data_IF_484432478900
#
_entry.id   IF_484432478900
#
_cell.length_a   1.000
_cell.length_b   1.000
_cell.length_c   1.000
_cell.angle_alpha   90.00
_cell.angle_beta   90.00
_cell.angle_gamma   90.00
#
_symmetry.space_group_name_H-M   'P 1'
#
loop_
_entity.id
_entity.type
_entity.pdbx_description
1 polymer ?
#
# COMPACT_ATOMS: atom_id res chain seq x y z
N UNK A 1 29.05 1.76 16.34
CA UNK A 1 27.94 2.00 14.92
C UNK A 1 27.10 0.65 14.62
N UNK A 2 25.48 0.74 14.13
CA UNK A 2 24.72 -0.22 13.81
C UNK A 2 25.14 -0.53 12.38
N UNK A 3 24.74 -2.07 12.29
CA UNK A 3 25.08 -2.07 11.35
C UNK A 3 23.83 -2.16 9.83
N UNK A 4 24.38 -1.64 8.49
CA UNK A 4 22.78 -1.83 7.84
C UNK A 4 22.48 -3.45 7.61
N UNK A 5 20.76 -3.01 7.14
CA UNK A 5 20.04 -3.95 7.25
C UNK A 5 19.85 -3.98 5.51
N UNK A 6 19.82 -5.39 4.93
CA UNK A 6 19.61 -5.05 3.05
C UNK A 6 18.10 -6.19 3.03
N UNK A 7 17.65 -5.26 2.48
CA UNK A 7 15.74 -6.45 2.25
C UNK A 7 15.33 -5.92 1.13
N UNK A 8 15.13 -6.81 0.35
CA UNK A 8 14.54 -6.81 -0.82
C UNK A 8 13.68 -8.07 -1.52
N UNK A 9 13.84 -9.14 -1.62
CA UNK A 9 12.99 -10.06 -1.80
C UNK A 9 12.19 -11.22 -0.56
N UNK A 10 11.10 -11.46 -1.11
CA UNK A 10 10.32 -12.45 -0.38
C UNK A 10 11.02 -13.52 0.60
N UNK A 11 11.90 -13.51 0.31
CA UNK A 11 12.69 -15.19 0.90
C UNK A 11 13.55 -14.37 1.58
N UNK A 12 13.66 -13.23 1.95
CA UNK A 12 14.93 -12.42 2.44
C UNK A 12 14.01 -12.52 4.05
N UNK A 13 15.22 -12.74 5.38
CA UNK A 13 15.21 -12.33 6.38
C UNK A 13 14.27 -11.58 7.12
N UNK A 14 14.39 -10.28 6.39
CA UNK A 14 13.95 -9.23 7.18
C UNK A 14 12.62 -8.39 5.95
N UNK A 15 12.04 -9.51 5.54
CA UNK A 15 10.88 -9.30 4.85
C UNK A 15 9.77 -8.74 5.25
N UNK A 16 9.51 -8.72 6.38
CA UNK A 16 8.59 -8.12 7.04
C UNK A 16 8.75 -6.66 6.55
N UNK A 17 10.02 -6.01 6.83
CA UNK A 17 10.01 -4.36 6.42
C UNK A 17 9.37 -3.79 5.03
N UNK A 18 8.96 -5.27 4.09
CA UNK A 18 8.19 -4.86 3.10
C UNK A 18 7.39 -4.28 3.39
N UNK A 19 6.54 -3.10 2.64
CA UNK A 19 4.91 -2.60 2.31
C UNK A 19 4.46 -3.89 1.65
N UNK A 20 4.66 -4.91 0.98
CA UNK A 20 4.11 -5.77 0.31
C UNK A 20 3.88 -7.21 1.38
N UNK A 21 4.67 -7.04 2.53
CA UNK A 21 4.87 -8.12 3.78
C UNK A 21 2.95 -8.89 4.09
N UNK A 22 2.66 -9.51 3.72
CA UNK A 22 1.31 -9.70 3.88
C UNK A 22 0.53 -9.57 5.81
N UNK A 23 0.94 -8.76 6.28
CA UNK A 23 0.58 -7.91 7.64
C UNK A 23 -0.68 -7.21 7.33
N UNK A 24 -2.02 -7.62 7.35
CA UNK A 24 -2.81 -6.85 7.47
C UNK A 24 -3.17 -5.91 8.38
N UNK A 25 -4.20 -5.09 8.44
CA UNK A 25 -4.18 -3.84 8.94
C UNK A 25 -5.95 -3.32 9.37
N UNK A 26 -5.93 -2.64 10.36
CA UNK A 26 -7.72 -1.92 10.14
C UNK A 26 -7.07 -0.75 10.02
N UNK A 27 -7.83 0.49 9.26
CA UNK A 27 -7.47 1.81 9.30
C UNK A 27 -8.79 2.23 10.32
N UNK A 28 -8.41 3.83 10.75
CA UNK A 28 -9.32 4.70 11.09
C UNK A 28 -10.93 3.89 11.25
N UNK A 29 -11.48 4.09 10.10
CA UNK A 29 -12.38 3.45 9.78
C UNK A 29 -12.88 2.27 9.87
N UNK A 30 -11.79 1.17 10.30
CA UNK A 30 -12.24 0.04 10.65
C UNK A 30 -12.28 -0.81 9.36
N UNK A 31 -11.86 -0.59 8.23
CA UNK A 31 -11.70 -1.24 6.79
C UNK A 31 -10.18 -2.17 6.97
N UNK A 32 -10.39 -3.09 6.57
CA UNK A 32 -9.06 -3.96 6.75
C UNK A 32 -8.76 -4.08 5.57
N UNK A 33 -7.15 -3.88 5.28
CA UNK A 33 -6.14 -3.92 4.54
C UNK A 33 -5.13 -5.15 4.12
N UNK A 34 -5.15 -5.68 3.09
CA UNK A 34 -4.57 -7.22 3.66
C UNK A 34 -2.62 -7.04 3.17
N UNK A 35 -2.32 -5.56 3.04
CA UNK A 35 -0.87 -5.21 3.46
C UNK A 35 -1.19 -3.57 3.13
N UNK A 36 0.08 -2.80 3.65
CA UNK A 36 0.52 -1.72 3.60
C UNK A 36 0.51 -1.42 2.18
N UNK A 37 0.96 -1.92 0.71
CA UNK A 37 0.83 -1.41 -0.53
C UNK A 37 -0.72 -1.27 -1.08
N UNK A 38 -1.57 -2.54 -0.49
CA UNK A 38 -3.16 -2.30 -0.62
C UNK A 38 -3.84 -1.13 -0.42
N UNK A 39 -3.49 -0.70 1.13
CA UNK A 39 -4.11 0.77 1.31
C UNK A 39 -3.58 2.28 1.02
N UNK A 40 -2.36 1.80 0.38
CA UNK A 40 -1.22 3.44 -0.53
C UNK A 40 -1.93 3.53 -1.85
N UNK A 41 -1.44 1.98 -2.43
CA UNK A 41 -2.26 1.97 -4.16
C UNK A 41 -3.61 2.61 -3.86
N UNK A 42 -4.85 2.28 -2.96
CA UNK A 42 -5.85 2.72 -3.21
C UNK A 42 -6.12 3.73 -2.75
N UNK A 43 -4.94 5.17 -2.03
CA UNK A 43 -5.37 6.72 -1.51
C UNK A 43 -5.49 7.15 -2.76
N UNK A 44 -4.50 6.15 -3.47
CA UNK A 44 -4.24 7.45 -4.83
C UNK A 44 -5.78 7.86 -5.90
N UNK A 45 -6.67 7.42 -5.27
CA UNK A 45 -7.93 7.37 -6.13
C UNK A 45 -9.16 7.83 -5.28
N UNK A 46 -9.76 8.91 -6.15
CA UNK A 46 -11.47 9.45 -5.71
C UNK A 46 -12.49 8.05 -5.53
N UNK A 47 -12.19 7.37 -7.00
CA UNK A 47 -13.63 6.35 -6.76
C UNK A 47 -13.34 5.33 -6.54
N UNK A 48 -14.43 5.09 -5.66
CA UNK A 48 -14.60 4.13 -4.49
C UNK A 48 -14.89 2.87 -4.83
N UNK A 49 -14.76 2.65 -6.28
CA UNK A 49 -14.81 1.30 -6.70
C UNK A 49 -13.81 0.83 -6.84
N UNK A 50 -12.99 1.65 -8.04
CA UNK A 50 -11.60 1.44 -7.65
C UNK A 50 -10.36 1.19 -6.69
N UNK A 51 -10.88 1.92 -5.70
CA UNK A 51 -10.42 1.90 -4.41
C UNK A 51 -10.92 0.64 -3.74
N UNK A 52 -11.84 -0.06 -3.79
CA UNK A 52 -12.64 -1.06 -3.34
C UNK A 52 -11.51 -2.48 -3.98
N UNK A 53 -11.72 -2.44 -5.34
CA UNK A 53 -10.71 -3.59 -6.41
C UNK A 53 -9.60 -3.29 -6.03
N UNK A 54 -8.80 -2.33 -5.98
CA UNK A 54 -7.54 -2.39 -5.60
C UNK A 54 -7.33 -2.94 -3.82
N UNK A 55 -8.33 -2.09 -2.95
CA UNK A 55 -8.42 -3.25 -1.44
C UNK A 55 -8.29 -5.13 -1.44
N UNK A 56 -9.25 -5.40 -2.39
CA UNK A 56 -9.80 -6.73 -2.59
C UNK A 56 -8.78 -7.48 -4.03
N UNK A 57 -7.63 -6.51 -4.00
CA UNK A 57 -6.60 -7.55 -4.77
C UNK A 57 -6.19 -8.55 -4.53
N UNK A 58 -6.06 -9.69 -5.16
CA UNK A 58 -5.50 -11.13 -4.73
C UNK A 58 -3.71 -11.16 -3.82
N UNK A 59 -3.07 -9.80 -4.45
CA UNK A 59 -2.12 -9.94 -3.86
C UNK A 59 -1.40 -8.58 -4.13
N UNK A 60 -0.73 -7.86 -3.15
CA UNK A 60 0.43 -6.72 -3.12
C UNK A 60 0.47 -6.43 -4.46
N UNK A 61 1.21 -7.14 -5.16
CA UNK A 61 1.40 -7.18 -6.75
C UNK A 61 0.46 -6.33 -7.65
N UNK A 62 -0.35 -6.98 -7.38
CA UNK A 62 -2.09 -6.74 -8.25
C UNK A 62 -2.37 -5.58 -7.83
N UNK A 63 -2.31 -5.30 -6.55
CA UNK A 63 -2.78 -3.57 -6.08
C UNK A 63 -1.71 -2.68 -6.47
N UNK A 64 -0.64 -2.92 -6.62
CA UNK A 64 0.00 -2.12 -7.30
C UNK A 64 0.19 -2.02 -8.53
N UNK A 65 -0.31 -2.76 -9.10
CA UNK A 65 -0.37 -3.04 -10.41
C UNK A 65 -1.32 -2.22 -11.32
N UNK A 66 -2.57 -2.23 -10.47
CA UNK A 66 -3.85 -1.61 -10.68
C UNK A 66 -3.51 0.13 -10.09
N UNK A 67 -3.00 0.13 -9.54
CA UNK A 67 -2.73 1.72 -8.55
C UNK A 67 -1.41 2.29 -9.01
N UNK A 68 -0.84 1.60 -9.80
CA UNK A 68 -0.08 2.16 -11.76
C UNK A 68 -0.72 2.78 -12.72
N UNK A 69 -2.18 1.68 -12.76
CA UNK A 69 -2.90 1.99 -14.21
C UNK A 69 -3.19 3.84 -13.90
N UNK A 70 -3.19 4.01 -15.58
CA UNK A 70 -3.57 5.60 -15.53
C UNK A 70 -5.24 5.86 -16.31
N UNK A 71 -5.64 4.77 -16.69
CA UNK A 71 -6.97 4.42 -16.76
C UNK A 71 -8.31 5.26 -15.65
N UNK A 72 -7.75 5.53 -14.53
CA UNK A 72 -8.38 6.10 -13.75
C UNK A 72 -7.45 7.23 -13.10
N UNK A 73 -8.00 8.20 -13.28
CA UNK A 73 -7.29 9.58 -12.72
C UNK A 73 -6.81 9.45 -11.15
N UNK A 74 -5.45 9.87 -10.99
CA UNK A 74 -4.78 10.37 -9.22
C UNK A 74 -5.73 11.36 -9.14
N UNK A 75 -5.58 11.02 -7.84
CA UNK A 75 -5.85 12.30 -7.18
C UNK A 75 -4.88 13.72 -7.56
N UNK A 76 -5.11 14.91 -7.11
CA UNK A 76 -4.62 16.13 -7.53
C UNK A 76 -3.73 16.22 -6.67
N UNK A 77 -3.96 16.03 -5.44
CA UNK A 77 -2.87 16.14 -4.33
C UNK A 77 -2.10 15.17 -4.11
N UNK A 78 -2.09 14.36 -4.08
CA UNK A 78 -1.43 12.45 -4.30
C UNK A 78 0.05 13.11 -3.84
N UNK A 79 0.77 13.95 -5.13
CA UNK A 79 1.98 14.05 -3.77
C UNK A 79 2.63 14.28 -2.74
N UNK A 80 1.49 15.24 -2.53
CA UNK A 80 1.32 16.00 -0.88
C UNK A 80 1.13 15.08 0.47
N UNK A 81 0.36 14.03 -0.07
CA UNK A 81 -0.36 13.31 0.95
C UNK A 81 0.12 12.18 1.03
N UNK A 82 1.19 11.33 -0.24
CA UNK A 82 1.39 10.16 -0.30
C UNK A 82 2.07 9.87 1.12
N UNK A 83 3.01 10.70 1.47
CA UNK A 83 3.75 10.20 2.82
C UNK A 83 3.24 10.02 3.83
N UNK A 84 2.00 11.02 4.29
CA UNK A 84 1.19 10.57 5.35
C UNK A 84 0.20 9.54 5.33
N UNK A 85 -0.53 9.18 4.03
CA UNK A 85 -0.75 7.92 3.80
C UNK A 85 0.14 6.61 4.01
N UNK A 86 1.19 6.92 3.76
CA UNK A 86 2.25 5.61 4.03
C UNK A 86 2.53 5.63 5.77
N UNK A 87 2.69 6.95 6.50
CA UNK A 87 2.95 7.00 7.86
C UNK A 87 1.53 6.31 8.30
N UNK A 88 0.71 6.62 8.03
CA UNK A 88 -0.87 5.97 8.88
C UNK A 88 -0.68 4.71 8.44
N UNK A 89 -0.26 4.02 7.59
CA UNK A 89 -0.51 2.35 7.76
C UNK A 89 0.78 2.10 8.25
N UNK A 90 1.66 2.71 8.14
CA UNK A 90 3.10 1.93 9.53
C UNK A 90 2.85 2.14 11.03
N UNK A 91 1.74 2.67 11.65
CA UNK A 91 1.36 2.87 12.85
C UNK A 91 0.74 1.12 13.29
#
# INVERSE_FOLDING_TARGET
MAKPIYFFTKNDDWFELSNFYPFGFEDDNKVYWPTVEHYFQAHKFSDDQFREKIRTAVSAKQAKALGQSRTIPIIANWNDIREIVMKTALQ
#
